data_IF_443761319436
#
_entry.id   IF_443761319436
#
_cell.length_a   1.000
_cell.length_b   1.000
_cell.length_c   1.000
_cell.angle_alpha   90.00
_cell.angle_beta   90.00
_cell.angle_gamma   90.00
#
_symmetry.space_group_name_H-M   'P 1'
#
loop_
_entity.id
_entity.type
_entity.pdbx_description
1 polymer ?
#
# COMPACT_ATOMS: atom_id res chain seq x y z
N UNK A 1 5.81 -16.94 -10.57
CA UNK A 1 5.92 -15.54 -10.90
C UNK A 1 4.75 -15.21 -10.67
N UNK A 2 4.33 -14.12 -10.04
CA UNK A 2 3.37 -13.48 -9.57
C UNK A 2 2.77 -12.61 -11.26
N UNK A 3 1.66 -12.70 -11.62
CA UNK A 3 1.69 -12.05 -13.09
C UNK A 3 0.91 -10.32 -12.31
N UNK A 4 1.71 -9.71 -12.87
CA UNK A 4 1.17 -8.31 -12.83
C UNK A 4 0.01 -7.47 -12.82
N UNK A 5 -0.66 -7.15 -12.13
CA UNK A 5 -2.02 -6.58 -12.53
C UNK A 5 -2.20 -5.21 -13.57
N UNK A 6 -2.90 -5.08 -14.67
CA UNK A 6 -3.10 -4.39 -15.50
C UNK A 6 -2.85 -3.00 -15.62
N UNK A 7 -3.72 -2.65 -14.47
CA UNK A 7 -4.12 -0.99 -14.03
C UNK A 7 -2.88 -0.79 -12.74
N UNK A 8 -2.00 -1.32 -12.87
CA UNK A 8 -0.27 -0.82 -12.28
C UNK A 8 0.22 0.25 -13.11
N UNK A 9 0.14 1.55 -12.85
CA UNK A 9 0.97 2.17 -14.09
C UNK A 9 2.35 2.56 -13.32
N UNK A 10 3.06 2.90 -14.06
CA UNK A 10 4.28 2.90 -13.66
C UNK A 10 5.21 2.69 -12.23
N UNK A 11 4.99 1.12 -12.03
CA UNK A 11 5.77 0.13 -11.28
C UNK A 11 6.51 -1.41 -11.52
N UNK A 12 6.81 -1.01 -12.51
CA UNK A 12 6.84 -2.40 -13.18
C UNK A 12 8.57 -2.75 -12.22
N UNK A 13 9.32 -1.99 -11.69
CA UNK A 13 10.60 -2.52 -10.99
C UNK A 13 10.04 -2.70 -9.67
N UNK A 14 9.57 -2.18 -8.93
CA UNK A 14 8.79 -2.15 -7.70
C UNK A 14 7.78 -3.49 -7.31
N UNK A 15 7.15 -3.85 -8.78
CA UNK A 15 6.25 -4.82 -8.56
C UNK A 15 7.05 -6.13 -8.91
N UNK A 16 8.35 -6.06 -9.80
CA UNK A 16 8.76 -7.28 -9.66
C UNK A 16 10.01 -7.92 -8.73
N UNK A 17 10.42 -6.48 -7.62
CA UNK A 17 10.88 -6.95 -6.42
C UNK A 17 10.45 -7.76 -5.48
N UNK A 18 8.75 -6.59 -5.40
CA UNK A 18 7.94 -7.57 -4.44
C UNK A 18 7.12 -8.49 -4.84
N UNK A 19 7.15 -9.47 -6.28
CA UNK A 19 6.88 -10.53 -6.84
C UNK A 19 7.68 -11.76 -6.42
N UNK A 20 8.92 -11.48 -6.31
CA UNK A 20 10.24 -12.05 -6.20
C UNK A 20 10.11 -12.31 -4.22
N UNK A 21 10.41 -11.57 -4.02
CA UNK A 21 10.17 -11.76 -2.42
C UNK A 21 8.82 -12.64 -1.93
N UNK A 22 7.60 -12.07 -2.28
CA UNK A 22 6.54 -12.49 -1.82
C UNK A 22 6.40 -14.05 -2.96
N UNK A 23 7.53 -14.92 -3.71
CA UNK A 23 7.60 -16.13 -4.37
C UNK A 23 8.33 -16.83 -3.56
N UNK A 24 9.59 -16.64 -3.26
CA UNK A 24 10.70 -16.97 -3.20
C UNK A 24 10.53 -17.70 -1.75
N UNK A 25 10.83 -19.13 -2.07
CA UNK A 25 11.00 -19.96 -0.93
C UNK A 25 12.27 -20.08 -0.45
N UNK A 26 12.42 -19.24 1.20
CA UNK A 26 13.99 -19.34 2.07
C UNK A 26 13.38 -19.85 2.92
N UNK A 27 14.28 -20.17 4.11
CA UNK A 27 13.55 -20.72 5.17
C UNK A 27 14.04 -19.49 6.30
N UNK A 28 13.08 -19.31 7.27
CA UNK A 28 12.66 -18.37 8.49
C UNK A 28 11.46 -17.62 8.23
N UNK A 29 11.45 -16.77 9.11
CA UNK A 29 10.50 -15.49 8.78
C UNK A 29 11.00 -14.01 7.86
N UNK A 30 10.23 -13.83 7.29
CA UNK A 30 10.42 -12.54 6.50
C UNK A 30 9.70 -11.75 6.23
N UNK A 31 10.53 -10.47 6.64
CA UNK A 31 9.70 -9.11 6.70
C UNK A 31 9.91 -8.04 5.75
N UNK A 32 8.97 -7.49 4.39
CA UNK A 32 9.55 -6.52 3.87
C UNK A 32 8.96 -5.29 4.30
N UNK A 33 9.87 -4.02 4.27
CA UNK A 33 9.36 -3.28 4.25
C UNK A 33 9.24 -1.89 3.14
N UNK A 34 8.33 -1.76 2.94
CA UNK A 34 7.60 -0.71 1.86
C UNK A 34 7.98 1.16 2.44
N UNK A 35 8.42 1.61 2.49
CA UNK A 35 8.31 3.32 2.75
C UNK A 35 8.73 3.65 1.08
N UNK A 36 8.21 5.55 1.51
CA UNK A 36 8.22 6.41 0.51
C UNK A 36 7.42 7.45 0.64
N UNK A 37 7.23 8.79 -0.07
CA UNK A 37 6.44 9.55 0.09
C UNK A 37 4.71 9.57 0.76
N UNK A 38 4.17 10.15 1.09
CA UNK A 38 2.70 10.11 1.31
C UNK A 38 1.87 10.51 -0.20
N UNK A 39 0.90 9.48 -0.27
CA UNK A 39 -0.19 9.44 -1.22
C UNK A 39 0.71 9.11 -2.71
N UNK A 40 1.67 7.92 -2.25
CA UNK A 40 1.88 7.40 -4.49
C UNK A 40 1.73 6.32 -4.52
N UNK A 41 0.86 5.69 -3.51
CA UNK A 41 -0.01 4.46 -3.98
C UNK A 41 0.72 3.17 -3.35
N UNK A 42 1.65 3.18 -2.21
CA UNK A 42 1.99 2.11 -1.80
C UNK A 42 1.49 0.97 -0.78
N UNK A 43 0.03 1.44 -0.17
CA UNK A 43 -0.78 0.63 0.11
C UNK A 43 -1.79 -0.48 -0.91
N UNK A 44 -1.88 0.45 -2.38
CA UNK A 44 -2.69 -0.11 -3.54
C UNK A 44 -1.63 -1.01 -4.03
N UNK A 45 -0.34 -0.78 -3.74
CA UNK A 45 0.68 -1.86 -4.78
C UNK A 45 0.57 -3.07 -3.50
N UNK A 46 0.76 -2.95 -2.24
CA UNK A 46 0.82 -4.17 -1.36
C UNK A 46 -0.61 -4.87 -1.72
N UNK A 47 -1.70 -4.12 -1.63
CA UNK A 47 -2.95 -4.79 -1.82
C UNK A 47 -2.91 -5.48 -3.10
N UNK A 48 -2.85 -5.11 -3.62
CA UNK A 48 -2.20 -5.70 -5.54
C UNK A 48 -1.51 -7.33 -4.92
N UNK A 49 -0.28 -6.68 -4.63
CA UNK A 49 0.59 -8.08 -4.61
C UNK A 49 -0.46 -9.40 -3.90
N UNK A 50 -1.00 -8.96 -2.37
CA UNK A 50 -1.62 -9.94 -1.45
C UNK A 50 -2.65 -10.22 -2.55
N UNK A 51 -3.43 -9.49 -3.10
CA UNK A 51 -4.45 -10.53 -3.99
C UNK A 51 -3.89 -11.26 -5.39
N UNK A 52 -2.71 -10.64 -5.75
CA UNK A 52 -2.02 -11.50 -6.63
C UNK A 52 -1.49 -13.01 -6.12
N UNK A 53 -0.72 -12.77 -4.58
CA UNK A 53 0.01 -14.16 -3.96
C UNK A 53 -1.05 -15.14 -3.09
N UNK A 54 -2.24 -14.50 -2.61
CA UNK A 54 -3.11 -15.61 -1.71
C UNK A 54 -4.46 -15.37 -2.01
N UNK A 55 -4.80 -14.64 -3.18
CA UNK A 55 -6.34 -14.75 -3.90
C UNK A 55 -6.84 -13.26 -2.93
N UNK A 56 -8.20 -12.90 -3.10
CA UNK A 56 -9.14 -11.95 -2.31
C UNK A 56 -8.26 -12.08 -0.54
N UNK A 57 -8.10 -10.86 0.03
CA UNK A 57 -7.46 -11.27 1.35
C UNK A 57 -7.73 -9.83 1.66
N UNK A 58 -8.07 -10.02 2.92
CA UNK A 58 -8.12 -8.88 3.64
C UNK A 58 -7.00 -8.72 4.11
N UNK A 59 -7.01 -6.75 3.82
CA UNK A 59 -5.65 -6.01 4.25
C UNK A 59 -6.12 -5.07 5.50
N UNK A 60 -5.86 -5.20 6.45
CA UNK A 60 -6.47 -4.29 7.81
C UNK A 60 -4.90 -2.88 7.98
N UNK A 61 -5.19 -1.76 8.36
CA UNK A 61 -4.04 -0.57 7.90
C UNK A 61 -4.73 0.16 9.10
N UNK A 62 -4.38 0.66 10.59
CA UNK A 62 -4.21 1.53 11.14
C UNK A 62 -3.89 2.93 10.56
N UNK A 63 -4.45 4.11 10.23
CA UNK A 63 -4.13 5.29 9.83
C UNK A 63 -4.54 6.45 10.86
N UNK A 64 -3.00 7.16 11.54
CA UNK A 64 -3.34 8.22 12.40
C UNK A 64 -3.47 9.37 11.24
N UNK A 65 -4.51 10.23 12.04
CA UNK A 65 -4.80 11.18 11.31
C UNK A 65 -3.75 12.58 11.40
N UNK A 66 -2.65 12.86 11.15
CA UNK A 66 -2.09 13.87 10.93
C UNK A 66 -2.94 15.43 10.98
N UNK A 67 -2.92 16.15 12.10
CA UNK A 67 -3.13 17.25 12.55
C UNK A 67 -3.38 18.08 11.33
N UNK A 68 -2.87 18.22 10.03
CA UNK A 68 -3.12 19.42 9.46
C UNK A 68 -4.62 19.17 8.63
N UNK A 69 -5.62 18.89 9.27
CA UNK A 69 -7.01 18.42 8.21
C UNK A 69 -8.04 18.88 9.63
N UNK A 70 -7.74 19.39 10.51
CA UNK A 70 -8.74 20.14 11.59
C UNK A 70 -9.15 21.02 10.57
N UNK A 71 -10.49 21.10 10.46
CA UNK A 71 -10.97 21.86 9.90
C UNK A 71 -11.68 23.28 11.05
N UNK A 72 -10.64 24.43 10.16
CA UNK A 72 -10.66 25.27 11.91
C UNK A 72 -12.62 25.73 12.23
N UNK A 73 -13.08 25.46 13.58
CA UNK A 73 -14.42 25.61 13.64
C UNK A 73 -14.41 27.24 13.67
N UNK A 74 -13.36 28.06 13.84
CA UNK A 74 -14.27 29.52 14.00
C UNK A 74 -15.08 30.16 12.73
N UNK A 75 -15.57 29.43 11.87
CA UNK A 75 -15.97 30.58 10.37
C UNK A 75 -17.57 29.90 10.67
N UNK A 76 -18.15 30.09 11.98
CA UNK A 76 -19.62 30.33 12.08
C UNK A 76 -19.78 31.77 12.26
N UNK A 77 -20.22 32.69 11.66
CA UNK A 77 -20.75 34.47 12.04
C UNK A 77 -21.69 33.73 11.59
N UNK A 78 -23.08 34.55 12.70
CA UNK A 78 -24.06 34.51 12.55
C UNK A 78 -24.43 35.98 11.64
N UNK A 79 -25.52 35.70 11.08
CA UNK A 79 -26.45 36.98 10.31
C UNK A 79 -27.07 37.72 11.24
#
# INVERSE_FOLDING_TARGET
MLRRPPDLFDREHEWSELAEFASSVAPGLRIALVSGRRRVGKSYLLRRLAEASTGPTLVHQARELSSGQALDPGRCRPR
#
